data_IF_162644522109
#
_entry.id   IF_162644522109
#
_cell.length_a   1.000
_cell.length_b   1.000
_cell.length_c   1.000
_cell.angle_alpha   90.00
_cell.angle_beta   90.00
_cell.angle_gamma   90.00
#
_symmetry.space_group_name_H-M   'P 1'
#
loop_
_entity.id
_entity.type
_entity.pdbx_description
1 polymer ?
#
# COMPACT_ATOMS: atom_id res chain seq x y z
N UNK A 1 10.39 36.08 -17.35
CA UNK A 1 11.07 35.55 -16.69
C UNK A 1 11.27 36.19 -15.07
N UNK A 2 10.62 34.72 -14.22
CA UNK A 2 11.10 35.53 -13.10
C UNK A 2 10.22 34.22 -12.10
N UNK A 3 11.13 33.49 -11.37
CA UNK A 3 11.71 32.26 -10.65
C UNK A 3 10.86 32.24 -9.24
N UNK A 4 9.95 30.83 -9.50
CA UNK A 4 9.22 30.95 -8.11
C UNK A 4 9.99 29.17 -7.40
N UNK A 5 10.98 29.54 -7.25
CA UNK A 5 11.58 28.31 -6.15
C UNK A 5 9.99 28.08 -5.37
N UNK A 6 10.17 26.50 -5.03
CA UNK A 6 10.34 25.74 -3.25
C UNK A 6 8.30 26.49 -2.95
N UNK A 7 7.83 25.40 -3.37
CA UNK A 7 6.60 24.95 -2.62
C UNK A 7 7.10 23.75 -2.29
N UNK A 8 7.00 23.92 -0.67
CA UNK A 8 7.43 22.61 0.09
C UNK A 8 6.64 21.39 -0.58
N UNK A 9 7.54 19.90 -0.44
CA UNK A 9 6.85 18.68 -0.76
C UNK A 9 6.17 18.14 0.53
N UNK A 10 5.43 18.69 1.35
CA UNK A 10 4.87 18.33 2.45
C UNK A 10 3.33 18.13 2.17
N UNK A 11 2.82 18.64 1.11
CA UNK A 11 1.34 19.09 1.37
C UNK A 11 0.91 17.63 0.54
N UNK A 12 1.94 16.64 -0.21
CA UNK A 12 1.28 15.86 -0.84
C UNK A 12 1.53 14.98 -0.07
N UNK A 13 2.32 14.60 1.13
CA UNK A 13 3.07 13.64 2.02
C UNK A 13 1.15 13.54 3.12
N UNK A 14 1.07 14.63 3.19
CA UNK A 14 -0.39 14.56 4.25
C UNK A 14 -1.93 14.23 3.93
N UNK A 15 -1.35 14.22 2.29
CA UNK A 15 -3.12 13.58 1.57
C UNK A 15 -3.60 12.48 1.80
N UNK A 16 -1.70 11.24 1.53
CA UNK A 16 -2.42 10.21 1.47
C UNK A 16 -2.29 9.29 3.22
N UNK A 17 -1.67 10.18 3.96
CA UNK A 17 -1.96 10.16 5.73
C UNK A 17 -2.98 10.02 5.59
N UNK A 18 -4.23 10.26 5.53
CA UNK A 18 -5.70 10.46 5.43
C UNK A 18 -6.55 9.29 4.76
N UNK A 19 -5.35 8.26 4.32
CA UNK A 19 -6.51 6.57 4.00
C UNK A 19 -6.41 6.33 5.42
N UNK A 20 -8.21 6.58 6.27
CA UNK A 20 -8.49 5.33 6.95
C UNK A 20 -8.05 4.59 7.84
N UNK A 21 -7.11 5.22 9.14
CA UNK A 21 -6.40 4.58 9.92
C UNK A 21 -7.80 2.66 10.54
N UNK A 22 -8.62 3.07 10.20
CA UNK A 22 -9.83 2.74 10.47
C UNK A 22 -9.99 1.20 10.22
N UNK A 23 -9.48 1.31 8.86
CA UNK A 23 -9.74 -0.58 8.25
C UNK A 23 -8.27 -1.05 8.69
N UNK A 24 -7.98 -1.55 9.73
CA UNK A 24 -7.34 -2.95 9.97
C UNK A 24 -7.17 -3.97 9.01
N UNK A 25 -8.13 -4.81 8.53
CA UNK A 25 -8.12 -5.57 7.79
C UNK A 25 -8.72 -4.87 6.14
N UNK A 26 -7.44 -5.14 5.17
CA UNK A 26 -7.42 -5.20 4.20
C UNK A 26 -8.41 -6.82 3.11
N UNK A 27 -8.64 -6.19 1.83
CA UNK A 27 -8.94 -7.89 0.93
C UNK A 27 -8.08 -7.61 -0.19
N UNK A 28 -8.11 -8.30 -1.01
CA UNK A 28 -6.87 -8.54 -2.18
C UNK A 28 -7.29 -6.82 -3.40
N UNK A 29 -8.66 -6.35 -2.87
CA UNK A 29 -8.96 -5.26 -3.76
C UNK A 29 -8.63 -4.23 -3.38
N UNK A 30 -8.45 -3.94 -1.93
CA UNK A 30 -8.05 -3.00 -1.27
C UNK A 30 -6.49 -2.69 -1.54
N UNK A 31 -6.33 -3.75 -1.42
CA UNK A 31 -4.67 -3.75 -1.43
C UNK A 31 -4.09 -3.91 -2.61
N UNK A 32 -4.87 -4.02 -3.56
CA UNK A 32 -4.59 -3.41 -5.17
C UNK A 32 -4.49 -2.05 -5.23
N UNK A 33 -5.99 -1.40 -4.59
CA UNK A 33 -5.95 -0.20 -4.76
C UNK A 33 -5.06 0.70 -4.00
N UNK A 34 -4.47 0.56 -2.62
CA UNK A 34 -3.74 0.93 -1.63
C UNK A 34 -1.99 0.76 -2.57
N UNK A 35 -1.52 -0.19 -3.44
CA UNK A 35 -0.69 -0.85 -4.07
C UNK A 35 -0.52 -0.10 -5.08
N UNK A 36 -1.37 0.23 -6.17
CA UNK A 36 -1.57 0.91 -7.23
C UNK A 36 -1.22 -0.20 -8.31
N UNK A 37 -1.33 -1.76 -7.71
CA UNK A 37 -0.89 -2.57 -8.75
C UNK A 37 -2.14 -3.58 -9.29
N UNK A 38 -2.24 -4.44 -10.51
CA UNK A 38 -2.88 -5.10 -10.75
C UNK A 38 -2.81 -6.77 -10.29
N UNK A 39 -3.59 -7.28 -10.29
CA UNK A 39 -3.88 -8.93 -10.07
C UNK A 39 -2.78 -9.67 -9.98
N UNK A 40 -2.58 -9.40 -11.01
CA UNK A 40 -1.03 -10.55 -11.08
C UNK A 40 0.23 -10.12 -10.73
N UNK A 41 0.36 -8.61 -10.44
CA UNK A 41 1.51 -8.46 -9.80
C UNK A 41 1.41 -8.74 -8.27
N UNK A 42 -0.26 -8.54 -7.98
CA UNK A 42 -0.25 -9.18 -6.29
C UNK A 42 -0.31 -10.18 -5.84
N UNK A 43 -0.26 -11.22 -6.88
CA UNK A 43 0.22 -12.71 -6.74
C UNK A 43 1.41 -12.89 -7.03
N UNK A 44 2.63 -12.17 -7.92
CA UNK A 44 3.75 -12.54 -7.94
C UNK A 44 4.26 -12.38 -6.86
N UNK A 45 4.19 -10.64 -6.29
CA UNK A 45 4.55 -10.35 -4.89
C UNK A 45 4.15 -11.42 -3.42
N UNK A 46 3.55 -11.65 -3.77
CA UNK A 46 2.54 -13.22 -2.60
C UNK A 46 3.89 -14.05 -2.86
N UNK A 47 3.74 -14.51 -4.05
CA UNK A 47 4.92 -15.95 -4.36
C UNK A 47 6.09 -15.70 -4.37
N UNK A 48 7.04 -14.11 -4.18
CA UNK A 48 8.11 -13.75 -4.01
C UNK A 48 7.83 -13.19 -2.40
N UNK A 49 6.94 -13.60 -1.80
CA UNK A 49 6.98 -13.65 -0.05
C UNK A 49 7.16 -12.12 -0.07
N UNK A 50 7.12 -11.02 -0.55
CA UNK A 50 7.05 -9.53 -0.86
C UNK A 50 5.76 -8.84 0.01
N UNK A 51 4.41 -9.64 0.03
CA UNK A 51 3.22 -9.26 0.44
C UNK A 51 2.91 -10.80 0.95
N UNK A 52 2.35 -10.29 2.50
CA UNK A 52 2.32 -11.53 3.13
C UNK A 52 0.78 -11.63 3.17
N UNK A 53 0.11 -12.45 3.32
CA UNK A 53 -1.37 -13.33 3.16
C UNK A 53 -1.63 -13.15 4.89
N UNK A 54 -1.75 -12.62 5.81
CA UNK A 54 -2.12 -12.59 7.54
C UNK A 54 -2.62 -14.07 7.81
N UNK A 55 -4.05 -13.71 7.00
CA UNK A 55 -5.38 -15.26 7.02
C UNK A 55 -6.02 -15.33 6.24
N UNK A 56 -6.67 -16.42 6.26
CA UNK A 56 -7.98 -16.56 5.02
C UNK A 56 -9.37 -16.57 6.33
N UNK A 57 -10.20 -16.34 5.46
CA UNK A 57 -11.62 -16.55 5.40
C UNK A 57 -12.42 -17.25 4.55
N UNK A 58 -12.18 -18.75 4.79
CA UNK A 58 -12.63 -19.75 3.45
C UNK A 58 -11.57 -19.28 2.64
N UNK A 59 -12.04 -19.31 1.38
CA UNK A 59 -11.10 -18.64 -0.15
C UNK A 59 -10.56 -17.37 -0.15
N UNK A 60 -11.21 -16.54 0.39
CA UNK A 60 -10.83 -14.93 1.13
C UNK A 60 -9.60 -14.83 1.34
N UNK A 61 -8.20 -13.89 1.17
CA UNK A 61 -6.98 -13.74 1.48
C UNK A 61 -8.09 -12.10 2.66
N UNK A 62 -6.86 -12.14 3.57
CA UNK A 62 -6.88 -10.88 4.34
C UNK A 62 -5.97 -10.40 4.77
N UNK A 63 -5.36 -8.98 4.60
CA UNK A 63 -3.96 -8.70 5.25
C UNK A 63 -4.40 -7.65 5.76
N UNK A 64 -3.47 -7.19 7.07
CA UNK A 64 -2.99 -6.47 8.13
C UNK A 64 -2.58 -5.11 7.21
N UNK A 65 -3.28 -4.07 7.44
CA UNK A 65 -2.90 -2.58 6.61
C UNK A 65 -1.19 -2.53 7.61
N UNK A 66 -0.43 -2.72 8.42
CA UNK A 66 0.78 -2.41 8.88
C UNK A 66 1.75 -3.42 8.03
N UNK A 67 1.13 -4.84 7.92
CA UNK A 67 2.00 -5.76 7.16
C UNK A 67 1.98 -5.55 5.68
N UNK A 68 1.23 -4.87 5.23
CA UNK A 68 0.97 -4.43 3.90
C UNK A 68 1.83 -3.06 3.63
N UNK A 69 2.22 -2.29 4.66
CA UNK A 69 2.86 -1.30 4.39
C UNK A 69 4.25 -1.62 4.70
N UNK A 70 4.68 -2.46 5.69
CA UNK A 70 5.98 -2.86 6.31
C UNK A 70 6.62 -3.21 4.52
N UNK A 71 5.77 -4.13 4.00
CA UNK A 71 6.35 -4.92 3.03
C UNK A 71 5.94 -3.88 1.76
N UNK A 72 5.70 -2.65 1.78
CA UNK A 72 5.78 -1.29 1.06
C UNK A 72 6.81 -1.06 1.47
N UNK A 73 7.81 -0.43 2.01
CA UNK A 73 8.99 -0.21 2.61
C UNK A 73 10.00 -0.78 2.04
N UNK A 74 9.85 -2.03 2.32
CA UNK A 74 10.83 -3.00 1.77
C UNK A 74 11.08 -3.32 0.12
N UNK A 75 10.18 -2.50 -0.51
CA UNK A 75 9.85 -2.31 -2.17
C UNK A 75 10.56 -1.08 -2.59
N UNK A 76 11.47 -0.17 -1.24
CA UNK A 76 11.78 1.09 -2.28
C UNK A 76 11.02 2.17 -2.60
N UNK A 77 9.86 2.62 -2.14
CA UNK A 77 9.05 3.57 -2.19
C UNK A 77 9.60 4.71 -1.24
N UNK A 78 10.17 5.31 -0.88
CA UNK A 78 11.05 6.59 -0.98
C UNK A 78 10.25 8.00 -0.96
#
# INVERSE_FOLDING_TARGET
>A
MFALLGLPNLKRKVFILRFNMQKQILNSRDVMKLLGVCENTLLKLERLGKITIDFRIGNRKRYYLENVMKSLVNLGYD
#
